data_IF_959202143140
#
_entry.id   IF_959202143140
#
_cell.length_a   1.000
_cell.length_b   1.000
_cell.length_c   1.000
_cell.angle_alpha   90.00
_cell.angle_beta   90.00
_cell.angle_gamma   90.00
#
_symmetry.space_group_name_H-M   'P 1'
#
loop_
_entity.id
_entity.type
_entity.pdbx_description
1 polymer ?
#
# COMPACT_ATOMS: atom_id res chain seq x y z
N UNK A 1 -12.29 -9.08 -3.04
CA UNK A 1 -10.65 -7.70 -2.66
C UNK A 1 -10.43 -7.98 -1.02
N UNK A 2 -9.73 -8.08 -0.48
CA UNK A 2 -9.96 -8.05 0.76
C UNK A 2 -8.70 -6.51 1.54
N UNK A 3 -9.58 -5.58 2.23
CA UNK A 3 -8.90 -4.65 2.50
C UNK A 3 -8.09 -4.34 4.15
N UNK A 4 -6.93 -5.32 3.92
CA UNK A 4 -6.00 -5.61 4.68
C UNK A 4 -4.52 -6.24 4.23
N UNK A 5 -3.78 -5.78 5.17
CA UNK A 5 -2.53 -6.48 5.20
C UNK A 5 -2.53 -8.45 4.84
N UNK A 6 -2.35 -8.67 4.25
CA UNK A 6 -2.47 -10.47 4.71
C UNK A 6 -1.26 -10.98 4.47
N UNK A 7 -1.79 -12.70 5.16
CA UNK A 7 -0.44 -13.46 4.79
C UNK A 7 -0.19 -14.14 3.28
N UNK A 8 0.29 -15.18 3.23
CA UNK A 8 1.22 -15.72 1.79
C UNK A 8 -0.60 -16.72 1.48
N UNK A 9 -0.99 -17.07 2.26
CA UNK A 9 -2.09 -18.28 1.76
C UNK A 9 -3.25 -17.53 1.29
N UNK A 10 -3.52 -15.75 1.55
CA UNK A 10 -4.83 -15.16 1.14
C UNK A 10 -4.54 -14.64 0.20
N UNK A 11 -3.83 -14.97 -1.07
CA UNK A 11 -3.73 -13.88 -2.16
C UNK A 11 -3.79 -14.31 -3.54
N UNK A 12 -4.55 -13.69 -4.22
CA UNK A 12 -4.71 -13.81 -5.66
C UNK A 12 -4.46 -12.42 -6.07
N UNK A 13 -3.58 -12.41 -6.80
CA UNK A 13 -3.16 -10.44 -7.40
C UNK A 13 -3.03 -9.49 -6.10
N UNK A 14 -1.45 -9.42 -6.04
CA UNK A 14 -1.02 -8.61 -4.77
C UNK A 14 0.11 -8.29 -5.14
N UNK A 15 0.92 -7.37 -4.30
CA UNK A 15 1.82 -6.53 -4.31
C UNK A 15 2.89 -7.17 -2.73
N UNK A 16 3.86 -7.98 -2.81
CA UNK A 16 4.23 -8.36 -1.84
C UNK A 16 5.59 -7.54 -1.28
N UNK A 17 5.11 -7.28 0.35
CA UNK A 17 5.98 -6.55 1.21
C UNK A 17 6.66 -7.45 2.08
N UNK A 18 8.55 -8.03 1.31
CA UNK A 18 9.38 -8.83 1.55
C UNK A 18 10.54 -7.77 2.54
N UNK A 19 10.38 -8.88 3.63
CA UNK A 19 11.97 -8.52 4.71
C UNK A 19 12.52 -9.61 5.06
N UNK A 20 12.75 -10.74 4.07
CA UNK A 20 13.69 -11.59 4.38
C UNK A 20 14.92 -11.63 3.44
N UNK A 21 14.71 -10.18 2.84
CA UNK A 21 15.96 -10.67 1.78
C UNK A 21 17.37 -9.26 2.20
N UNK A 22 18.40 -9.76 1.33
CA UNK A 22 19.25 -8.85 1.49
C UNK A 22 19.32 -7.27 0.65
N UNK A 23 20.40 -6.74 0.25
CA UNK A 23 20.33 -5.53 -1.05
C UNK A 23 20.84 -6.76 -2.53
N UNK A 24 20.91 -7.73 -2.61
CA UNK A 24 20.96 -8.71 -3.42
C UNK A 24 19.77 -9.54 -4.04
N UNK A 25 19.46 -10.29 -3.04
CA UNK A 25 18.80 -11.46 -3.10
C UNK A 25 17.62 -11.81 -2.29
N UNK A 26 16.60 -12.16 -1.90
CA UNK A 26 15.44 -12.25 -1.50
C UNK A 26 14.43 -13.57 -1.79
N UNK A 27 13.61 -14.26 -0.84
CA UNK A 27 13.00 -15.15 -0.97
C UNK A 27 11.38 -14.90 -1.53
N UNK A 28 11.20 -15.13 -2.56
CA UNK A 28 9.93 -15.09 -2.84
C UNK A 28 8.96 -15.88 -2.58
N UNK A 29 7.83 -14.96 -2.24
CA UNK A 29 6.21 -15.45 -1.04
C UNK A 29 6.56 -16.21 -0.01
N UNK A 30 7.73 -15.39 0.54
CA UNK A 30 7.76 -15.79 2.02
C UNK A 30 6.91 -15.99 3.07
N UNK A 31 6.71 -16.70 3.78
CA UNK A 31 5.85 -16.63 5.17
C UNK A 31 5.77 -15.49 6.10
N UNK A 32 6.98 -14.99 6.17
CA UNK A 32 6.86 -13.57 6.89
C UNK A 32 7.06 -12.42 6.20
N UNK A 33 6.43 -12.35 4.76
CA UNK A 33 6.44 -11.36 3.68
C UNK A 33 4.59 -10.61 4.02
N UNK A 34 4.54 -9.66 3.87
CA UNK A 34 3.17 -9.05 4.00
C UNK A 34 2.37 -9.07 2.69
N UNK A 35 1.02 -9.02 2.57
CA UNK A 35 0.74 -8.99 1.29
C UNK A 35 -0.42 -7.82 0.97
N UNK A 36 -0.52 -7.29 -0.09
CA UNK A 36 -1.42 -6.24 -0.01
C UNK A 36 -2.48 -6.65 -1.77
N UNK A 37 -3.77 -6.84 -1.49
CA UNK A 37 -4.28 -6.76 -2.70
C UNK A 37 -3.85 -5.45 -4.53
N UNK A 38 -3.24 -6.09 -5.16
CA UNK A 38 -2.75 -5.02 -5.92
C UNK A 38 -3.28 -3.79 -6.69
N UNK A 39 -4.86 -4.18 -6.85
CA UNK A 39 -5.56 -2.68 -7.10
C UNK A 39 -5.87 -1.64 -5.93
N UNK A 40 -5.71 -2.71 -4.69
CA UNK A 40 -5.50 -1.63 -3.40
C UNK A 40 -4.55 -1.05 -2.93
N UNK A 41 -3.41 -1.65 -3.71
CA UNK A 41 -2.34 -0.92 -3.49
C UNK A 41 -1.91 0.38 -4.11
N UNK A 42 -2.67 0.43 -5.16
CA UNK A 42 -2.74 1.87 -5.36
C UNK A 42 -3.27 3.06 -4.84
N UNK A 43 -3.93 3.27 -3.71
CA UNK A 43 -4.40 3.96 -2.86
C UNK A 43 -2.63 4.40 -2.53
N UNK A 44 -1.77 3.72 -2.37
CA UNK A 44 -0.57 3.77 -1.73
C UNK A 44 0.68 3.99 -2.79
N UNK A 45 0.57 3.66 -4.00
CA UNK A 45 1.44 3.59 -5.29
C UNK A 45 2.25 4.83 -5.18
N UNK A 46 1.46 5.74 -5.39
CA UNK A 46 2.07 7.26 -5.61
C UNK A 46 2.94 7.70 -4.57
N UNK A 47 3.15 6.55 -2.87
CA UNK A 47 4.18 7.06 -1.72
C UNK A 47 5.38 6.50 -1.94
N UNK A 48 5.03 5.19 -2.84
CA UNK A 48 6.03 4.67 -3.48
C UNK A 48 7.14 4.84 -4.37
N UNK A 49 6.23 5.63 -5.37
CA UNK A 49 6.98 6.08 -6.45
C UNK A 49 7.65 7.63 -6.29
N UNK A 50 7.09 8.33 -5.27
CA UNK A 50 7.88 9.66 -4.85
C UNK A 50 9.01 9.85 -4.01
N UNK A 51 8.85 8.47 -3.22
CA UNK A 51 9.84 8.10 -2.44
C UNK A 51 10.84 7.38 -3.28
N UNK A 52 11.02 6.95 -4.26
CA UNK A 52 11.94 6.32 -4.77
C UNK A 52 11.28 6.51 -6.20
N UNK A 53 12.41 7.06 -7.12
CA UNK A 53 12.20 6.90 -8.57
C UNK A 53 12.53 5.88 -9.40
N UNK A 54 12.95 4.89 -8.86
CA UNK A 54 13.28 3.76 -9.34
C UNK A 54 12.44 2.86 -8.70
N UNK A 55 11.30 3.00 -8.36
CA UNK A 55 10.09 2.11 -8.01
C UNK A 55 9.68 1.66 -9.60
N UNK A 56 8.97 0.42 -9.43
CA UNK A 56 8.48 -0.15 -10.94
C UNK A 56 7.22 -0.69 -9.96
N UNK A 57 6.22 -0.93 -10.90
CA UNK A 57 4.84 -1.10 -10.36
C UNK A 57 4.14 -2.54 -10.66
N UNK A 58 5.08 -3.40 -11.70
CA UNK A 58 5.63 -4.60 -11.78
C UNK A 58 7.00 -4.56 -12.25
N UNK A 59 7.05 -5.89 -10.66
CA UNK A 59 8.20 -6.08 -10.83
C UNK A 59 8.91 -6.04 -9.44
N UNK A 60 9.78 -5.43 -9.15
CA UNK A 60 10.78 -5.41 -7.79
C UNK A 60 12.02 -4.23 -7.34
N UNK A 61 11.35 -3.61 -6.69
CA UNK A 61 11.81 -2.39 -5.99
C UNK A 61 12.18 -2.56 -4.55
N UNK A 62 13.55 -2.52 -4.27
CA UNK A 62 13.98 -2.02 -2.85
C UNK A 62 14.00 -0.83 -2.50
N UNK A 63 13.77 -1.10 -0.98
CA UNK A 63 14.20 -0.05 -0.24
C UNK A 63 15.25 0.01 1.07
N UNK A 64 16.20 0.90 0.99
CA UNK A 64 17.02 0.46 2.48
C UNK A 64 16.63 1.30 3.19
N UNK A 65 17.76 1.66 3.86
CA UNK A 65 17.58 2.95 4.84
C UNK A 65 17.65 4.44 5.00
N UNK A 66 18.07 4.28 3.51
CA UNK A 66 18.00 5.88 2.29
C UNK A 66 17.21 6.03 2.06
N UNK A 67 16.06 4.92 1.92
CA UNK A 67 14.82 5.19 1.28
C UNK A 67 13.96 5.23 2.10
N UNK A 68 13.94 4.86 3.54
CA UNK A 68 13.17 4.47 4.34
C UNK A 68 12.42 5.97 5.05
N UNK A 69 13.09 6.79 5.33
CA UNK A 69 12.39 8.37 5.48
C UNK A 69 11.67 8.96 4.59
N UNK A 70 12.00 8.90 3.15
CA UNK A 70 11.55 9.64 1.97
C UNK A 70 9.93 8.63 2.48
N UNK A 71 10.06 7.36 1.93
CA UNK A 71 8.80 6.47 2.11
C UNK A 71 7.82 7.03 3.33
N UNK A 72 8.59 6.91 4.35
CA UNK A 72 7.70 6.96 5.71
C UNK A 72 7.10 8.73 6.09
N UNK A 73 7.62 9.47 5.20
CA UNK A 73 7.46 11.02 5.13
C UNK A 73 5.41 10.88 4.15
N UNK A 74 6.00 10.06 2.80
CA UNK A 74 4.88 10.11 2.02
C UNK A 74 3.70 9.25 2.30
N UNK A 75 4.04 8.13 3.10
CA UNK A 75 3.07 7.66 3.69
C UNK A 75 2.35 8.69 5.14
N UNK A 76 3.00 9.49 5.79
CA UNK A 76 2.47 9.66 7.29
C UNK A 76 1.78 11.26 5.62
N UNK A 77 1.72 11.56 4.53
CA UNK A 77 1.38 12.52 3.98
C UNK A 77 -0.24 12.39 3.56
N UNK A 78 0.15 10.88 2.92
CA UNK A 78 -1.03 10.10 2.33
C UNK A 78 -2.43 9.72 3.76
N UNK A 79 -1.44 9.30 4.95
CA UNK A 79 -2.31 9.36 6.48
C UNK A 79 -3.04 10.55 6.91
N UNK A 80 -2.66 11.75 6.59
CA UNK A 80 -3.31 13.12 6.82
C UNK A 80 -4.20 13.19 5.97
N UNK A 81 -4.10 13.10 4.64
CA UNK A 81 -5.14 12.88 3.83
C UNK A 81 -6.14 12.56 3.88
N UNK A 82 -5.90 10.80 4.15
CA UNK A 82 -6.75 10.08 4.56
C UNK A 82 -7.68 10.49 5.68
N UNK A 83 -7.03 11.14 7.02
CA UNK A 83 -8.12 11.50 7.57
C UNK A 83 -8.68 12.34 7.80
N UNK A 84 -8.00 13.48 6.67
CA UNK A 84 -9.18 14.64 6.50
C UNK A 84 -10.00 14.65 5.91
N UNK A 85 -10.54 13.64 5.20
CA UNK A 85 -11.62 13.09 4.37
C UNK A 85 -12.67 12.81 5.40
N UNK A 86 -13.66 14.17 5.49
CA UNK A 86 -15.16 14.15 6.18
C UNK A 86 -16.35 14.35 5.28
N UNK A 87 -16.38 13.84 3.97
CA UNK A 87 -17.44 13.84 3.24
C UNK A 87 -17.14 12.61 1.89
N UNK A 88 -18.75 12.36 1.26
CA UNK A 88 -18.70 11.22 0.31
C UNK A 88 -18.21 12.36 -0.90
N UNK A 89 -17.99 13.72 -0.65
CA UNK A 89 -17.73 13.91 -2.09
C UNK A 89 -15.98 14.24 -1.56
N UNK A 90 -15.61 14.46 -0.99
CA UNK A 90 -13.70 14.50 -0.60
C UNK A 90 -13.13 12.97 -0.95
N UNK A 91 -14.07 11.77 -0.45
CA UNK A 91 -13.97 10.63 -0.70
C UNK A 91 -14.17 10.66 -2.10
N UNK A 92 -14.63 10.79 -3.16
CA UNK A 92 -14.49 10.23 -4.05
C UNK A 92 -13.15 11.61 -4.93
N UNK A 93 -13.13 13.30 -4.26
CA UNK A 93 -12.29 13.69 -5.08
C UNK A 93 -10.73 13.00 -4.70
N UNK A 94 -11.02 12.29 -3.70
CA UNK A 94 -9.58 11.97 -3.33
C UNK A 94 -8.85 10.14 -4.32
N UNK A 95 -10.31 9.51 -4.72
CA UNK A 95 -10.17 8.15 -5.27
C UNK A 95 -10.08 8.40 -6.84
N UNK A 96 -10.41 10.00 -7.62
CA UNK A 96 -10.27 10.59 -8.57
C UNK A 96 -8.59 11.09 -9.11
N UNK A 97 -7.90 11.32 -7.95
CA UNK A 97 -6.76 12.15 -7.95
C UNK A 97 -5.61 10.61 -7.45
N UNK A 98 -5.48 9.34 -7.13
CA UNK A 98 -4.96 8.56 -6.90
C UNK A 98 -4.60 7.72 -8.23
N UNK A 99 -3.66 7.02 -8.38
CA UNK A 99 -3.01 6.18 -9.56
C UNK A 99 -4.10 5.04 -10.22
N UNK A 100 -4.46 4.93 -11.15
CA UNK A 100 -5.32 4.16 -11.16
C UNK A 100 -7.07 4.30 -10.47
N UNK A 101 -7.66 5.44 -10.36
CA UNK A 101 -8.26 5.83 -9.10
C UNK A 101 -10.02 5.65 -9.80
N UNK A 102 -9.97 5.35 -11.11
CA UNK A 102 -11.30 5.12 -11.89
C UNK A 102 -11.35 3.24 -11.73
N UNK A 103 -10.30 2.89 -12.08
CA UNK A 103 -10.96 1.09 -11.92
C UNK A 103 -11.10 0.93 -10.74
N UNK A 104 -9.82 1.22 -9.80
CA UNK A 104 -10.67 0.80 -7.99
C UNK A 104 -11.93 1.39 -8.09
N UNK A 105 -12.49 2.53 -8.40
CA UNK A 105 -14.03 3.31 -7.97
C UNK A 105 -14.54 1.82 -8.85
N UNK A 106 -14.78 1.44 -10.10
CA UNK A 106 -15.68 0.55 -10.64
C UNK A 106 -15.28 -0.94 -9.67
N UNK A 107 -14.44 -1.26 -9.41
CA UNK A 107 -14.30 -2.34 -8.76
C UNK A 107 -15.18 -2.08 -7.00
N UNK A 108 -14.86 -1.23 -7.15
CA UNK A 108 -15.57 -0.99 -5.29
C UNK A 108 -17.30 -1.30 -5.86
N UNK A 109 -17.63 -0.70 -7.17
CA UNK A 109 -19.20 -0.45 -7.38
C UNK A 109 -19.50 -2.22 -7.63
N UNK A 110 -18.13 -2.77 -8.27
CA UNK A 110 -18.64 -4.17 -8.43
C UNK A 110 -18.82 -4.68 -7.32
N UNK A 111 -18.36 -4.85 -6.21
CA UNK A 111 -18.21 -5.24 -4.70
C UNK A 111 -19.26 -4.99 -4.00
N UNK A 112 -19.74 -3.45 -3.89
CA UNK A 112 -20.47 -2.76 -3.25
C UNK A 112 -20.96 -1.56 -3.94
N UNK A 113 -22.36 -1.67 -4.57
CA UNK A 113 -22.75 -0.63 -5.26
C UNK A 113 -23.30 0.53 -4.65
N UNK A 114 -23.07 0.65 -3.08
CA UNK A 114 -23.05 1.53 -2.59
C UNK A 114 -21.93 1.93 -1.61
N UNK A 115 -20.72 1.53 -2.37
CA UNK A 115 -19.38 1.62 -1.52
C UNK A 115 -19.31 3.31 -1.32
N UNK A 116 -20.04 4.49 -2.12
CA UNK A 116 -19.48 5.75 -1.66
C UNK A 116 -20.48 6.20 -0.44
N UNK A 117 -21.32 5.42 0.15
CA UNK A 117 -22.49 5.62 1.26
C UNK A 117 -21.57 5.12 2.55
N UNK A 118 -20.50 4.07 2.15
CA UNK A 118 -19.78 3.27 2.93
C UNK A 118 -18.49 3.99 2.97
N UNK A 119 -18.10 4.91 2.68
CA UNK A 119 -16.91 5.47 2.64
C UNK A 119 -15.82 5.84 3.82
N UNK A 120 -16.82 5.88 4.79
CA UNK A 120 -15.97 5.98 6.21
C UNK A 120 -15.60 4.75 6.77
N UNK A 121 -16.15 3.75 5.83
CA UNK A 121 -15.55 1.88 6.18
C UNK A 121 -14.58 1.90 5.70
N UNK A 122 -14.44 2.35 4.67
CA UNK A 122 -13.27 2.13 3.40
C UNK A 122 -11.94 3.17 3.53
N UNK A 123 -12.11 4.37 3.98
CA UNK A 123 -11.35 5.21 4.70
C UNK A 123 -10.62 4.37 5.88
N UNK A 124 -11.10 3.72 7.25
CA UNK A 124 -10.78 3.26 8.24
C UNK A 124 -9.99 2.03 8.05
N UNK A 125 -9.94 1.32 7.16
CA UNK A 125 -9.24 0.43 6.78
C UNK A 125 -8.18 0.88 5.78
N UNK A 126 -8.06 1.84 5.41
CA UNK A 126 -6.88 2.24 4.33
C UNK A 126 -6.03 2.89 5.58
N UNK A 127 -6.62 3.28 6.71
CA UNK A 127 -5.71 3.86 7.65
C UNK A 127 -5.35 2.88 8.37
N UNK A 128 -5.96 1.82 8.61
CA UNK A 128 -5.14 0.66 8.99
C UNK A 128 -4.25 0.58 8.39
N UNK A 129 -4.30 -0.19 6.81
CA UNK A 129 -3.36 -0.60 5.98
C UNK A 129 -1.95 0.65 5.51
N UNK A 130 -2.32 1.69 5.86
CA UNK A 130 -1.10 2.89 6.03
C UNK A 130 -0.56 2.83 7.32
N UNK A 131 -0.57 2.62 8.30
CA UNK A 131 -0.13 2.46 9.64
C UNK A 131 0.70 1.23 9.82
N UNK A 132 0.07 -0.32 8.80
CA UNK A 132 1.04 -1.32 9.27
C UNK A 132 2.00 -1.21 8.27
N UNK A 133 1.45 -0.42 7.20
CA UNK A 133 3.04 -0.19 6.41
C UNK A 133 4.20 0.44 7.29
N UNK A 134 3.86 1.91 7.66
CA UNK A 134 4.92 2.18 8.42
C UNK A 134 4.97 1.46 9.68
N UNK A 135 4.82 0.80 10.24
CA UNK A 135 5.22 -0.02 11.37
C UNK A 135 6.32 -1.47 10.68
N UNK A 136 5.92 -2.16 9.30
CA UNK A 136 6.61 -2.76 8.84
C UNK A 136 7.99 -2.02 8.50
N UNK A 137 7.87 -0.43 8.02
CA UNK A 137 9.18 0.20 8.16
C UNK A 137 10.13 0.37 9.25
N UNK A 138 8.97 0.84 10.11
CA UNK A 138 9.92 0.79 11.37
C UNK A 138 10.35 -0.72 11.60
N UNK A 139 10.01 -1.48 11.37
CA UNK A 139 10.52 -3.11 11.33
C UNK A 139 11.92 -2.83 10.86
N UNK A 140 12.26 -2.60 9.45
CA UNK A 140 12.98 -2.85 9.00
C UNK A 140 14.24 -1.94 9.36
N UNK A 141 13.82 -0.48 9.62
CA UNK A 141 14.93 0.58 10.22
C UNK A 141 15.95 -0.42 11.72
N UNK A 142 14.40 -0.80 12.92
CA UNK A 142 15.16 -1.32 13.64
C UNK A 142 15.81 -2.52 13.62
N UNK A 143 15.95 -3.94 12.78
CA UNK A 143 16.52 -4.97 12.79
C UNK A 143 17.61 -4.90 11.74
N UNK A 144 17.70 -3.74 10.89
CA UNK A 144 18.47 -3.32 9.75
C UNK A 144 18.25 -4.42 8.75
N UNK A 145 17.32 -4.33 8.35
CA UNK A 145 16.17 -4.94 7.50
C UNK A 145 16.24 -4.13 5.82
N UNK A 146 16.40 -4.67 4.93
CA UNK A 146 15.63 -4.12 3.64
C UNK A 146 14.09 -4.41 3.34
N UNK A 147 13.69 -3.40 2.36
CA UNK A 147 12.24 -3.81 1.94
C UNK A 147 12.64 -4.61 0.92
N UNK A 148 11.80 -5.15 0.13
CA UNK A 148 11.52 -5.43 -1.12
C UNK A 148 10.21 -5.25 -1.28
N UNK A 149 9.56 -4.45 -2.29
CA UNK A 149 8.14 -3.81 -2.87
C UNK A 149 7.98 -4.95 -4.06
N UNK A 150 7.64 -6.11 -4.39
CA UNK A 150 7.20 -6.91 -5.96
C UNK A 150 5.76 -6.76 -6.17
N UNK A 151 5.72 -6.64 -7.30
CA UNK A 151 4.23 -6.48 -8.09
C UNK A 151 4.36 -7.67 -8.75
N UNK A 152 3.50 -8.43 -8.82
CA UNK A 152 3.12 -9.71 -9.98
C UNK A 152 2.34 -9.45 -10.77
#
# INVERSE_FOLDING_TARGET
MKFELMTKDECIDFIEFNITGDSENYNKCDEESLYLNGNLFNIFAGCFERSNHLFEFIGQTMYNSRKFIPLQNELNDNLEKLIAINSQKEFKEYLSGIFMGRELMNQFNQIDSEYEKHWRGYIRRWIRINRGLNKLINRCIEEDKVLWVIGY
#
